data_IF_472363595625
#
_entry.id   IF_472363595625
#
_cell.length_a   1.000
_cell.length_b   1.000
_cell.length_c   1.000
_cell.angle_alpha   90.00
_cell.angle_beta   90.00
_cell.angle_gamma   90.00
#
_symmetry.space_group_name_H-M   'P 1'
#
loop_
_entity.id
_entity.type
_entity.pdbx_description
1 polymer ?
#
# COMPACT_ATOMS: atom_id res chain seq x y z
N UNK A 1 22.26 -9.81 -11.40
CA UNK A 1 20.64 -9.40 -10.92
C UNK A 1 19.90 -8.57 -11.16
N UNK A 2 20.10 -7.48 -10.77
CA UNK A 2 19.24 -5.88 -10.99
C UNK A 2 18.44 -6.04 -12.02
N UNK A 3 19.01 -6.79 -13.53
CA UNK A 3 18.54 -6.42 -14.91
C UNK A 3 17.18 -7.72 -14.96
N UNK A 4 17.26 -9.15 -14.24
CA UNK A 4 16.62 -10.06 -13.89
C UNK A 4 15.13 -9.76 -13.13
N UNK A 5 15.44 -8.98 -11.83
CA UNK A 5 14.72 -8.46 -11.08
C UNK A 5 13.72 -7.31 -11.69
N UNK A 6 13.97 -6.51 -13.09
CA UNK A 6 13.79 -5.62 -13.22
C UNK A 6 12.18 -6.06 -14.28
N UNK A 7 13.17 -7.05 -15.58
CA UNK A 7 11.91 -8.00 -16.28
C UNK A 7 10.89 -8.44 -15.47
N UNK A 8 11.34 -9.32 -14.55
CA UNK A 8 10.60 -10.08 -13.74
C UNK A 8 9.60 -9.61 -13.01
N UNK A 9 9.77 -8.34 -12.51
CA UNK A 9 8.77 -7.43 -12.02
C UNK A 9 8.22 -6.46 -13.49
N UNK A 10 8.64 -6.48 -14.16
CA UNK A 10 7.57 -5.34 -15.23
C UNK A 10 7.15 -6.66 -16.10
N UNK A 11 7.24 -7.62 -15.95
CA UNK A 11 6.00 -8.83 -16.60
C UNK A 11 5.37 -8.75 -15.72
N UNK A 12 5.26 -9.04 -14.54
CA UNK A 12 3.87 -8.98 -13.80
C UNK A 12 3.35 -7.70 -13.75
N UNK A 13 4.26 -6.57 -13.86
CA UNK A 13 3.40 -5.42 -13.33
C UNK A 13 2.60 -5.00 -14.76
N UNK A 14 3.19 -5.48 -16.19
CA UNK A 14 2.19 -5.09 -17.32
C UNK A 14 1.09 -5.74 -17.19
N UNK A 15 0.84 -7.10 -16.65
CA UNK A 15 -0.24 -7.50 -16.87
C UNK A 15 -1.52 -6.28 -15.84
N UNK A 16 -0.86 -6.04 -14.64
CA UNK A 16 -2.05 -4.88 -13.65
C UNK A 16 -2.09 -3.83 -15.00
N UNK A 17 -1.21 -2.89 -15.57
CA UNK A 17 -1.33 -1.97 -16.34
C UNK A 17 -2.49 -2.15 -17.40
N UNK A 18 -1.79 -3.33 -18.20
CA UNK A 18 -2.82 -4.00 -19.62
C UNK A 18 -4.41 -4.14 -18.73
N UNK A 19 -4.51 -4.96 -17.88
CA UNK A 19 -5.83 -4.53 -17.18
C UNK A 19 -6.27 -3.14 -17.03
N UNK A 20 -5.85 -2.23 -16.53
CA UNK A 20 -6.62 -1.06 -16.34
C UNK A 20 -6.51 -0.11 -17.53
N UNK A 21 -6.17 -0.08 -18.54
CA UNK A 21 -5.70 0.29 -19.84
C UNK A 21 -7.09 -0.58 -20.52
N UNK A 22 -7.32 -1.56 -20.19
CA UNK A 22 -8.38 -2.68 -21.30
C UNK A 22 -9.94 -1.59 -20.48
N UNK A 23 -9.55 -2.14 -18.81
CA UNK A 23 -10.90 -1.54 -18.27
C UNK A 23 -10.95 0.33 -18.66
N UNK A 24 -10.61 1.09 -18.95
CA UNK A 24 -10.45 2.45 -19.16
C UNK A 24 -11.08 2.28 -20.64
N UNK A 25 -10.25 1.69 -22.14
CA UNK A 25 -11.23 1.93 -23.21
C UNK A 25 -12.25 0.64 -23.05
N UNK A 26 -13.07 0.13 -22.10
CA UNK A 26 -14.03 -0.37 -22.18
C UNK A 26 -15.02 0.19 -21.67
N UNK A 27 -14.45 1.30 -20.86
CA UNK A 27 -15.71 2.75 -20.26
C UNK A 27 -15.64 3.26 -21.51
N UNK A 28 -14.59 3.99 -22.24
CA UNK A 28 -14.61 4.95 -23.55
C UNK A 28 -15.74 4.15 -24.76
N UNK A 29 -15.67 2.72 -24.73
CA UNK A 29 -16.86 1.89 -25.57
C UNK A 29 -18.42 2.35 -25.43
N UNK A 30 -18.57 1.93 -24.06
CA UNK A 30 -19.63 2.12 -23.13
C UNK A 30 -20.50 3.05 -23.57
N UNK A 31 -19.54 4.29 -22.71
CA UNK A 31 -19.98 5.50 -23.24
C UNK A 31 -20.58 6.46 -24.44
N UNK A 32 -19.65 5.39 -25.02
CA UNK A 32 -19.84 6.38 -26.92
C UNK A 32 -21.17 5.33 -27.31
N UNK A 33 -21.74 4.15 -26.89
CA UNK A 33 -22.82 3.28 -27.56
C UNK A 33 -23.77 3.14 -26.53
N UNK A 34 -23.62 3.40 -24.92
CA UNK A 34 -25.15 3.22 -24.24
C UNK A 34 -25.55 4.69 -23.63
N UNK A 35 -26.56 4.61 -22.80
CA UNK A 35 -27.09 5.80 -21.54
C UNK A 35 -26.41 5.43 -20.76
N UNK A 36 -25.72 6.63 -20.19
CA UNK A 36 -24.75 6.76 -18.90
C UNK A 36 -25.01 5.79 -17.61
N UNK A 37 -25.06 4.68 -17.64
CA UNK A 37 -25.21 4.08 -16.40
C UNK A 37 -23.99 4.44 -15.30
N UNK A 38 -22.88 4.47 -16.16
CA UNK A 38 -21.68 4.19 -15.04
C UNK A 38 -21.04 5.57 -15.44
N UNK A 39 -20.60 6.15 -14.30
CA UNK A 39 -20.13 7.16 -14.01
C UNK A 39 -18.88 7.32 -14.58
N UNK A 40 -17.68 8.31 -14.78
CA UNK A 40 -16.13 8.36 -14.93
C UNK A 40 -15.78 7.93 -13.37
N UNK A 41 -16.32 8.39 -12.30
CA UNK A 41 -15.83 8.32 -11.22
C UNK A 41 -16.06 6.39 -10.46
N UNK A 42 -16.87 6.11 -11.18
CA UNK A 42 -17.10 4.38 -11.00
C UNK A 42 -15.88 3.50 -11.52
N UNK A 43 -15.20 3.96 -12.59
CA UNK A 43 -14.05 3.12 -13.02
C UNK A 43 -13.20 3.75 -12.90
N UNK A 44 -12.89 4.86 -12.63
CA UNK A 44 -11.60 5.28 -11.42
C UNK A 44 -11.62 4.31 -10.39
N UNK A 45 -12.82 4.72 -9.63
CA UNK A 45 -12.52 3.97 -8.19
C UNK A 45 -12.09 2.15 -8.39
N UNK A 46 -12.59 1.71 -9.67
CA UNK A 46 -12.48 -0.08 -10.26
C UNK A 46 -10.88 -0.20 -10.77
N UNK A 47 -10.57 0.66 -10.92
CA UNK A 47 -9.11 0.62 -11.48
C UNK A 47 -8.14 1.02 -10.18
N UNK A 48 -8.61 2.49 -9.22
CA UNK A 48 -7.63 2.43 -8.37
C UNK A 48 -7.84 1.78 -7.24
N UNK A 49 -8.97 1.01 -7.24
CA UNK A 49 -8.98 0.26 -6.45
C UNK A 49 -7.99 -1.23 -7.12
N UNK A 50 -7.59 -1.32 -8.33
CA UNK A 50 -6.62 -2.51 -8.54
C UNK A 50 -5.46 -1.95 -8.46
N UNK A 51 -5.13 -1.01 -7.29
CA UNK A 51 -3.44 -0.40 -6.79
C UNK A 51 -3.63 -1.29 -5.67
N UNK A 52 -4.56 -1.69 -4.82
CA UNK A 52 -4.95 -3.05 -3.36
C UNK A 52 -3.79 -3.36 -3.67
N UNK A 53 -4.84 -4.73 -4.63
CA UNK A 53 -3.93 -6.22 -4.46
C UNK A 53 -2.74 -5.85 -5.50
N UNK A 54 -2.68 -5.37 -6.07
CA UNK A 54 -0.85 -5.09 -6.90
C UNK A 54 -0.02 -4.55 -6.25
N UNK A 55 -0.05 -3.59 -5.23
CA UNK A 55 0.51 -3.30 -3.85
C UNK A 55 0.90 -4.55 -3.28
N UNK A 56 0.34 -5.69 -3.10
CA UNK A 56 0.33 -6.40 -1.61
C UNK A 56 1.38 -7.70 -2.32
N UNK A 57 0.82 -7.82 -3.99
CA UNK A 57 1.43 -9.11 -4.61
C UNK A 57 2.53 -9.07 -4.99
N UNK A 58 3.29 -7.63 -5.39
CA UNK A 58 4.34 -6.84 -5.72
C UNK A 58 5.47 -6.88 -4.40
N UNK A 59 5.09 -7.06 -3.39
CA UNK A 59 5.86 -6.97 -2.08
C UNK A 59 5.66 -8.05 -1.56
N UNK A 60 4.79 -8.80 -1.71
CA UNK A 60 5.02 -10.17 -1.09
C UNK A 60 5.82 -11.00 -2.14
N UNK A 61 5.82 -10.90 -3.00
CA UNK A 61 6.57 -11.20 -4.30
C UNK A 61 8.56 -11.33 -4.30
N UNK A 62 8.92 -10.68 -3.48
CA UNK A 62 10.21 -10.16 -3.41
C UNK A 62 11.07 -11.21 -2.89
N UNK A 63 10.63 -12.29 -2.24
CA UNK A 63 11.42 -13.38 -1.69
C UNK A 63 11.01 -14.99 -2.08
N UNK A 64 9.50 -14.76 -3.35
CA UNK A 64 8.97 -15.98 -3.28
C UNK A 64 10.12 -17.01 -4.29
N UNK A 65 10.68 -16.06 -4.86
CA UNK A 65 10.92 -17.01 -6.15
C UNK A 65 12.38 -17.51 -5.60
N UNK A 66 13.34 -16.60 -4.93
CA UNK A 66 14.76 -17.44 -4.28
C UNK A 66 14.67 -18.64 -2.99
N UNK A 67 13.03 -18.24 -2.61
CA UNK A 67 12.99 -19.27 -1.32
C UNK A 67 12.72 -20.68 -1.84
N UNK A 68 12.06 -21.00 -2.96
CA UNK A 68 12.25 -22.28 -3.38
C UNK A 68 13.15 -22.82 -3.92
N UNK A 69 14.51 -21.78 -4.33
CA UNK A 69 15.78 -22.90 -5.30
C UNK A 69 16.59 -22.62 -4.09
N UNK A 70 16.68 -22.31 -2.63
CA UNK A 70 17.80 -21.77 -1.84
C UNK A 70 18.46 -20.50 -2.28
N UNK A 71 17.94 -20.32 -3.05
CA UNK A 71 18.56 -18.64 -3.70
C UNK A 71 19.07 -17.99 -2.78
N UNK A 72 18.24 -17.94 -1.57
CA UNK A 72 18.64 -16.85 -0.63
C UNK A 72 20.21 -17.29 0.41
N UNK A 73 20.35 -18.75 0.21
CA UNK A 73 21.48 -19.15 0.94
C UNK A 73 22.48 -19.04 -0.44
N UNK A 74 22.39 -18.59 -1.78
CA UNK A 74 23.37 -18.19 -2.70
C UNK A 74 23.63 -16.77 -2.45
N UNK A 75 22.38 -16.05 -2.80
CA UNK A 75 22.39 -14.11 -2.49
C UNK A 75 23.28 -14.09 -1.21
N UNK A 76 23.55 -14.86 -0.17
CA UNK A 76 24.59 -14.14 0.98
C UNK A 76 26.02 -14.88 0.53
N UNK A 77 26.14 -15.39 -0.55
CA UNK A 77 27.58 -16.12 -0.69
C UNK A 77 28.06 -15.09 -1.64
N UNK A 78 27.51 -14.04 -2.62
CA UNK A 78 28.56 -12.90 -3.19
C UNK A 78 28.37 -11.97 -2.61
N UNK A 79 29.50 -11.44 -2.96
CA UNK A 79 30.59 -9.84 -2.31
C UNK A 79 29.25 -8.83 -2.55
N UNK A 80 28.44 -8.68 -2.30
CA UNK A 80 27.50 -7.52 -2.11
C UNK A 80 27.27 -7.69 -0.61
N UNK A 81 26.86 -6.60 -0.29
CA UNK A 81 26.33 -5.73 1.13
C UNK A 81 25.15 -6.29 1.30
N UNK A 82 24.52 -6.69 2.18
CA UNK A 82 23.27 -7.01 2.47
C UNK A 82 22.13 -5.88 1.61
N UNK A 83 22.52 -4.80 2.71
CA UNK A 83 22.14 -3.46 2.19
C UNK A 83 21.78 -3.46 0.86
N UNK A 84 22.50 -3.77 -0.37
CA UNK A 84 22.53 -3.85 -1.65
C UNK A 84 21.58 -4.39 -1.84
N UNK A 85 21.25 -5.66 -1.59
CA UNK A 85 21.10 -7.22 -2.10
C UNK A 85 19.35 -6.42 -1.71
N UNK A 86 19.12 -5.87 -0.97
CA UNK A 86 17.86 -5.29 -0.38
C UNK A 86 17.32 -4.06 -1.46
N UNK A 87 17.99 -3.22 -1.63
CA UNK A 87 17.96 -2.16 -2.51
C UNK A 87 17.76 -2.93 -3.71
N UNK A 88 18.21 -4.10 -4.38
CA UNK A 88 17.99 -4.64 -5.92
C UNK A 88 17.06 -4.96 -5.70
N UNK A 89 16.79 -5.40 -5.07
CA UNK A 89 14.74 -6.16 -4.60
C UNK A 89 13.63 -4.68 -4.48
N UNK A 90 13.49 -4.10 -3.53
CA UNK A 90 12.86 -3.12 -3.12
C UNK A 90 13.25 -1.71 -4.32
N UNK A 91 14.23 -1.36 -5.28
CA UNK A 91 14.07 -0.03 -6.43
C UNK A 91 13.34 -0.62 -7.92
N UNK A 92 12.91 -2.20 -8.17
CA UNK A 92 12.23 -2.38 -8.99
C UNK A 92 10.69 -2.46 -8.99
N UNK A 93 10.82 -2.74 -7.84
CA UNK A 93 9.29 -2.87 -7.67
C UNK A 93 8.21 -1.75 -6.93
N UNK A 94 9.35 -0.74 -6.26
CA UNK A 94 9.04 0.43 -6.19
C UNK A 94 8.81 1.63 -7.28
N UNK A 95 9.49 0.86 -8.16
CA UNK A 95 9.35 1.74 -9.48
C UNK A 95 7.86 1.34 -10.31
N UNK A 96 7.64 0.34 -9.88
CA UNK A 96 6.39 -0.54 -10.80
C UNK A 96 5.55 -0.16 -9.68
N UNK A 97 5.17 0.50 -8.38
CA UNK A 97 4.25 0.78 -8.13
C UNK A 97 4.04 2.55 -8.40
N UNK A 98 5.28 3.25 -8.31
CA UNK A 98 5.17 4.78 -9.01
C UNK A 98 4.95 4.50 -10.23
N UNK A 99 5.15 3.62 -11.08
CA UNK A 99 4.75 3.99 -12.31
C UNK A 99 3.00 3.63 -12.29
N UNK A 100 2.54 2.70 -12.18
CA UNK A 100 1.10 2.62 -11.36
C UNK A 100 0.00 3.50 -11.12
N UNK A 101 0.84 4.29 -10.04
CA UNK A 101 0.31 5.09 -9.31
C UNK A 101 0.65 6.36 -9.97
N UNK A 102 1.55 6.22 -11.20
CA UNK A 102 1.65 7.85 -12.14
C UNK A 102 0.45 7.55 -13.60
N UNK A 103 0.25 6.27 -14.03
CA UNK A 103 -0.76 5.65 -14.72
C UNK A 103 -2.43 6.24 -13.96
N UNK A 104 -2.69 5.79 -13.04
CA UNK A 104 -4.18 6.04 -12.32
C UNK A 104 -3.84 7.68 -11.96
N UNK A 105 -3.28 8.20 -11.84
CA UNK A 105 -2.57 9.88 -11.87
C UNK A 105 -3.40 10.21 -13.46
N UNK A 106 -2.84 10.13 -14.54
CA UNK A 106 -3.29 10.52 -15.95
C UNK A 106 -4.64 9.73 -16.07
N UNK A 107 -5.03 8.65 -15.75
CA UNK A 107 -6.44 8.45 -16.51
C UNK A 107 -7.28 9.63 -15.42
N UNK A 108 -7.12 10.37 -14.08
CA UNK A 108 -7.59 10.53 -13.10
C UNK A 108 -7.98 12.17 -13.72
N UNK A 109 -7.01 12.81 -14.47
CA UNK A 109 -7.53 14.04 -15.33
C UNK A 109 -7.92 13.69 -16.67
N UNK A 110 -7.55 12.26 -17.36
CA UNK A 110 -8.21 12.23 -18.63
C UNK A 110 -9.88 11.82 -18.35
N UNK A 111 -10.38 11.67 -17.78
CA UNK A 111 -11.69 11.32 -17.25
C UNK A 111 -12.17 12.45 -16.77
N UNK A 112 -11.60 13.35 -16.55
CA UNK A 112 -11.96 14.94 -16.56
C UNK A 112 -12.38 14.82 -14.94
N UNK A 113 -12.70 14.19 -13.98
CA UNK A 113 -12.63 14.36 -12.73
C UNK A 113 -12.56 15.11 -11.55
N UNK A 114 -12.65 16.06 -12.14
CA UNK A 114 -11.30 17.32 -11.59
C UNK A 114 -12.44 18.15 -10.47
N UNK A 115 -12.54 17.46 -9.45
CA UNK A 115 -13.12 17.90 -7.93
C UNK A 115 -12.02 18.15 -7.33
N UNK A 116 -11.78 19.06 -6.33
CA UNK A 116 -10.62 19.46 -5.57
C UNK A 116 -10.91 18.70 -4.06
N UNK A 117 -12.07 17.92 -3.86
CA UNK A 117 -12.09 17.29 -3.42
C UNK A 117 -11.97 15.75 -3.48
N UNK A 118 -12.02 15.20 -4.83
CA UNK A 118 -11.50 14.15 -5.75
C UNK A 118 -10.01 13.44 -5.74
N UNK A 119 -8.97 15.00 -5.67
CA UNK A 119 -8.03 14.92 -5.64
C UNK A 119 -7.31 14.24 -4.34
N UNK A 120 -8.12 14.43 -3.32
CA UNK A 120 -7.51 14.14 -1.99
C UNK A 120 -7.31 12.44 -1.78
N UNK A 121 -8.48 12.42 -2.44
CA UNK A 121 -8.93 10.76 -2.09
C UNK A 121 -8.25 10.11 -3.26
N UNK A 122 -7.56 10.72 -4.38
CA UNK A 122 -6.95 10.03 -5.13
C UNK A 122 -5.28 9.84 -4.61
N UNK A 123 -4.98 10.68 -3.95
CA UNK A 123 -3.63 10.94 -2.97
C UNK A 123 -3.63 9.87 -1.89
N UNK A 124 -4.72 9.34 -1.19
CA UNK A 124 -4.88 9.07 -0.14
C UNK A 124 -5.11 7.06 -0.86
N UNK A 125 -5.60 6.60 -1.64
CA UNK A 125 -5.74 5.68 -2.38
C UNK A 125 -4.22 5.10 -2.81
N UNK A 126 -3.40 6.58 -3.35
CA UNK A 126 -2.01 6.20 -3.40
C UNK A 126 -1.39 5.48 -2.55
N UNK A 127 -1.58 6.24 -1.60
CA UNK A 127 -0.33 6.44 0.09
C UNK A 127 -0.79 4.99 0.36
N UNK A 128 -2.03 4.44 0.52
CA UNK A 128 -2.56 3.65 1.23
C UNK A 128 -1.98 2.45 0.50
N UNK A 129 -1.65 2.53 -0.85
CA UNK A 129 -1.07 1.26 -1.61
C UNK A 129 0.49 1.26 -1.42
N UNK A 130 1.08 2.41 -1.39
CA UNK A 130 2.31 2.39 -0.77
C UNK A 130 2.24 1.81 0.53
N UNK A 131 1.77 2.00 1.57
CA UNK A 131 1.73 1.55 2.58
C UNK A 131 1.38 0.09 2.92
N UNK A 132 0.35 -0.26 2.21
CA UNK A 132 0.70 -1.75 1.77
C UNK A 132 1.42 -2.64 1.23
N UNK A 133 2.31 -1.82 0.29
CA UNK A 133 3.13 -2.43 -0.56
C UNK A 133 4.95 -2.54 0.84
N UNK A 134 4.95 -1.56 1.48
CA UNK A 134 5.74 -1.82 2.77
C UNK A 134 5.30 -2.53 3.54
N UNK A 135 4.21 -2.99 3.89
CA UNK A 135 3.85 -3.66 4.49
C UNK A 135 4.01 -5.24 4.51
N UNK A 136 3.55 -5.43 2.90
CA UNK A 136 4.11 -6.62 2.46
C UNK A 136 4.90 -7.32 1.78
N UNK A 137 5.87 -6.21 1.69
CA UNK A 137 7.48 -6.06 1.21
C UNK A 137 8.55 -6.45 2.87
N UNK A 138 8.06 -6.13 3.92
CA UNK A 138 8.57 -6.50 5.07
C UNK A 138 7.75 -7.99 5.50
N UNK A 139 6.61 -8.31 5.59
CA UNK A 139 5.98 -9.59 5.37
C UNK A 139 6.72 -10.68 4.47
N UNK A 140 7.36 -9.80 3.69
CA UNK A 140 7.97 -11.47 2.50
C UNK A 140 9.46 -11.79 3.15
N UNK A 141 10.02 -11.01 4.17
CA UNK A 141 11.21 -11.15 4.45
C UNK A 141 10.74 -12.47 5.58
N UNK A 142 9.60 -12.42 6.10
CA UNK A 142 9.69 -13.32 7.97
C UNK A 142 9.04 -14.46 7.52
N UNK A 143 7.96 -15.14 6.20
CA UNK A 143 7.54 -16.40 6.22
C UNK A 143 7.88 -17.06 4.54
N UNK A 144 7.78 -18.26 4.90
CA UNK A 144 8.03 -19.08 3.44
C UNK A 144 6.94 -19.00 2.82
N UNK A 145 5.60 -19.39 3.38
CA UNK A 145 4.49 -19.53 2.55
C UNK A 145 3.52 -18.79 2.07
N UNK A 146 3.49 -18.52 0.64
CA UNK A 146 2.91 -17.19 0.20
C UNK A 146 1.45 -16.82 0.74
N UNK A 147 1.25 -18.27 0.90
CA UNK A 147 -0.79 -18.05 1.61
C UNK A 147 -0.78 -17.69 2.77
N UNK A 148 0.09 -17.98 3.69
CA UNK A 148 0.44 -17.45 5.43
C UNK A 148 0.86 -16.16 4.82
N UNK A 149 1.75 -15.49 4.03
CA UNK A 149 2.34 -14.47 4.06
C UNK A 149 0.85 -13.08 3.11
N UNK A 150 0.03 -13.78 2.17
CA UNK A 150 -1.22 -13.26 1.70
C UNK A 150 -2.22 -12.95 2.91
N UNK A 151 -2.21 -13.91 3.89
CA UNK A 151 -3.33 -14.12 4.63
C UNK A 151 -2.96 -12.97 5.79
N UNK A 152 -1.92 -13.07 6.21
CA UNK A 152 -1.35 -11.52 6.69
C UNK A 152 -1.05 -10.72 6.53
N UNK A 153 -0.81 -10.33 5.27
CA UNK A 153 -0.65 -9.27 4.53
C UNK A 153 -2.75 -8.59 4.21
N UNK A 154 -3.51 -9.11 4.09
CA UNK A 154 -4.68 -8.76 4.23
C UNK A 154 -5.28 -8.89 5.95
N UNK A 155 -4.88 -9.78 6.77
CA UNK A 155 -5.03 -9.23 8.20
C UNK A 155 -4.64 -7.57 8.60
N UNK A 156 -3.39 -7.14 8.03
CA UNK A 156 -2.60 -6.35 8.40
C UNK A 156 -3.38 -4.93 7.75
N UNK A 157 -3.75 -5.08 6.55
CA UNK A 157 -4.76 -4.54 5.63
C UNK A 157 -6.45 -3.79 6.32
N UNK A 158 -6.88 -4.61 7.02
CA UNK A 158 -8.02 -4.83 7.68
C UNK A 158 -7.74 -4.01 8.92
N UNK A 159 -6.63 -4.05 9.62
CA UNK A 159 -6.26 -3.47 10.84
C UNK A 159 -5.86 -2.05 10.28
N UNK A 160 -4.88 -1.60 9.39
CA UNK A 160 -4.81 -0.43 9.05
C UNK A 160 -6.22 0.41 8.93
N UNK A 161 -7.20 -0.62 7.46
CA UNK A 161 -8.33 0.24 7.16
C UNK A 161 -9.06 0.78 8.94
N UNK A 162 -9.29 -0.02 9.39
CA UNK A 162 -10.50 0.07 10.94
C UNK A 162 -9.33 0.79 12.23
N UNK A 163 -7.80 0.66 11.90
CA UNK A 163 -7.01 2.10 12.45
C UNK A 163 -7.87 3.45 11.91
N UNK A 164 -7.64 3.36 10.90
CA UNK A 164 -8.25 4.71 10.05
C UNK A 164 -9.13 5.63 9.69
N UNK A 165 -10.11 4.21 10.27
CA UNK A 165 -11.87 4.51 10.07
C UNK A 165 -12.01 4.81 12.30
N UNK A 166 -11.45 4.31 12.78
CA UNK A 166 -11.62 4.85 14.12
C UNK A 166 -10.65 6.28 14.09
N UNK A 167 -9.26 6.78 13.52
CA UNK A 167 -9.06 7.87 13.63
C UNK A 167 -9.84 9.21 12.94
N UNK A 168 -10.54 8.98 12.20
CA UNK A 168 -11.60 9.76 11.14
C UNK A 168 -13.08 9.67 12.02
N UNK A 169 -13.32 8.37 12.84
CA UNK A 169 -14.61 8.90 13.73
C UNK A 169 -14.64 9.94 14.51
N UNK A 170 -12.79 9.36 15.58
CA UNK A 170 -12.67 10.07 16.81
C UNK A 170 -12.67 11.81 16.10
N UNK A 171 -11.83 12.10 15.33
CA UNK A 171 -11.97 13.57 14.89
C UNK A 171 -13.10 14.18 14.24
N UNK A 172 -14.37 13.44 14.26
CA UNK A 172 -15.69 13.74 13.89
C UNK A 172 -16.18 14.18 14.86
N UNK A 173 -16.36 13.11 16.15
CA UNK A 173 -16.84 13.21 17.40
C UNK A 173 -16.44 14.39 18.49
N UNK A 174 -15.04 14.29 18.14
CA UNK A 174 -14.32 15.65 18.92
C UNK A 174 -14.68 17.35 17.92
N UNK A 175 -15.28 16.93 16.86
CA UNK A 175 -15.95 18.61 16.00
C UNK A 175 -17.72 18.53 16.25
N UNK A 176 -17.71 17.95 17.05
CA UNK A 176 -19.01 17.79 17.40
C UNK A 176 -20.18 17.52 16.14
N UNK A 177 -19.95 16.92 15.30
CA UNK A 177 -20.67 16.71 13.87
C UNK A 177 -21.08 15.43 13.85
N UNK A 178 -21.50 14.81 14.49
CA UNK A 178 -22.00 13.67 15.24
C UNK A 178 -23.42 12.88 14.39
N UNK A 179 -24.41 14.09 13.67
CA UNK A 179 -25.42 13.47 12.72
C UNK A 179 -24.99 13.39 11.49
N UNK A 180 -23.63 13.36 10.86
CA UNK A 180 -23.78 12.53 9.59
C UNK A 180 -23.59 11.66 9.51
N UNK A 181 -24.64 10.76 8.40
CA UNK A 181 -24.71 9.43 7.70
C UNK A 181 -23.73 9.22 7.23
N UNK A 182 -23.38 7.83 7.35
CA UNK A 182 -21.56 6.87 7.06
C UNK A 182 -21.49 6.99 5.63
N UNK A 183 -22.21 7.43 4.59
CA UNK A 183 -21.78 7.90 3.23
C UNK A 183 -21.52 9.54 3.47
N UNK A 184 -22.39 10.06 3.93
CA UNK A 184 -21.34 11.95 4.10
C UNK A 184 -20.24 12.04 5.26
N UNK A 185 -19.85 10.78 6.05
CA UNK A 185 -18.88 10.78 6.79
C UNK A 185 -17.84 10.15 5.61
N UNK A 186 -17.68 9.75 4.81
CA UNK A 186 -16.51 9.03 3.79
C UNK A 186 -16.62 10.11 2.95
N UNK A 187 -17.65 10.72 2.93
CA UNK A 187 -17.37 11.99 1.50
C UNK A 187 -16.88 13.67 1.79
N UNK A 188 -17.35 13.58 3.15
CA UNK A 188 -16.52 14.98 3.63
C UNK A 188 -15.35 15.15 4.71
N UNK A 189 -14.94 13.67 4.68
CA UNK A 189 -13.31 13.65 5.66
C UNK A 189 -12.10 13.62 4.30
N UNK A 190 -12.44 12.22 3.17
CA UNK A 190 -11.46 12.13 1.95
C UNK A 190 -11.56 13.50 1.28
N UNK A 191 -12.55 14.59 1.30
CA UNK A 191 -12.23 15.60 0.36
C UNK A 191 -12.80 17.40 0.87
N UNK A 192 -11.87 17.19 2.37
CA UNK A 192 -12.17 18.03 2.85
C UNK A 192 -10.22 19.10 3.39
N UNK A 193 -10.38 19.73 3.27
CA UNK A 193 -9.18 20.40 3.79
C UNK A 193 -8.04 19.87 4.32
N UNK A 194 -8.38 19.04 5.54
CA UNK A 194 -7.87 17.95 6.36
C UNK A 194 -7.60 16.85 5.73
N UNK A 195 -7.44 16.61 4.15
CA UNK A 195 -6.52 15.47 3.55
C UNK A 195 -5.22 15.25 3.81
N UNK A 196 -4.35 16.52 4.06
CA UNK A 196 -3.02 16.77 4.15
C UNK A 196 -2.63 16.19 5.79
N UNK A 197 -3.49 16.03 6.82
CA UNK A 197 -3.21 15.38 8.10
C UNK A 197 -3.52 14.10 7.92
N UNK A 198 -4.18 13.30 7.36
CA UNK A 198 -4.10 12.18 6.58
C UNK A 198 -3.21 11.40 6.47
N UNK A 199 -2.87 12.31 5.10
CA UNK A 199 -1.40 11.89 4.46
C UNK A 199 -0.15 11.77 5.39
N UNK A 200 0.07 12.67 6.28
CA UNK A 200 0.80 12.40 7.18
C UNK A 200 1.03 11.40 8.06
N UNK A 201 -0.42 11.26 8.97
CA UNK A 201 -0.84 10.23 9.62
C UNK A 201 -0.04 8.53 8.78
N UNK A 202 -1.02 8.79 7.41
CA UNK A 202 -0.63 7.47 7.28
C UNK A 202 1.17 7.12 7.02
N UNK A 203 1.77 8.31 6.44
CA UNK A 203 3.22 8.26 6.16
C UNK A 203 3.52 7.84 7.98
N UNK A 204 3.06 8.61 8.98
CA UNK A 204 3.51 7.82 10.13
C UNK A 204 3.82 6.74 10.65
N UNK A 205 2.66 5.95 10.12
CA UNK A 205 2.15 4.49 10.40
C UNK A 205 3.06 3.42 9.17
N UNK A 206 3.57 3.66 8.73
CA UNK A 206 4.68 2.90 7.53
C UNK A 206 6.20 2.94 8.28
N UNK A 207 6.41 4.59 9.01
CA UNK A 207 7.91 3.91 10.49
C UNK A 207 8.10 3.09 11.09
N UNK A 208 7.00 2.39 11.37
CA UNK A 208 7.49 1.00 12.47
C UNK A 208 7.75 -0.53 11.33
N UNK A 209 6.91 -0.43 9.83
CA UNK A 209 7.55 -0.91 8.80
C UNK A 209 9.02 -0.95 8.43
N UNK A 210 8.70 0.06 8.13
CA UNK A 210 10.29 0.55 7.84
C UNK A 210 11.37 0.08 8.72
N UNK A 211 11.20 0.70 10.01
CA UNK A 211 12.23 0.23 11.21
C UNK A 211 12.04 -0.96 11.16
N UNK A 212 11.37 -1.88 11.61
CA UNK A 212 11.36 -3.51 11.64
C UNK A 212 12.05 -3.94 10.21
N UNK A 213 11.95 -3.57 9.62
CA UNK A 213 12.30 -4.40 7.83
C UNK A 213 13.59 -3.78 8.18
N UNK A 214 14.15 -2.78 8.13
CA UNK A 214 15.59 -2.52 8.64
C UNK A 214 16.24 -3.29 9.32
N UNK A 215 15.46 -3.41 10.40
CA UNK A 215 16.43 -4.28 11.93
C UNK A 215 16.12 -6.05 11.28
N UNK A 216 15.29 -6.06 10.84
CA UNK A 216 15.22 -7.33 10.60
C UNK A 216 16.14 -8.08 9.27
N UNK A 217 16.58 -6.89 8.53
CA UNK A 217 17.60 -7.14 7.65
C UNK A 217 18.96 -6.86 7.88
N UNK A 218 19.16 -5.98 8.92
CA UNK A 218 20.45 -5.82 9.63
C UNK A 218 20.60 -6.95 10.23
N UNK A 219 20.01 -7.79 10.49
CA UNK A 219 20.50 -9.19 11.51
C UNK A 219 20.40 -10.45 10.58
N UNK A 220 19.96 -10.59 9.78
CA UNK A 220 19.77 -11.58 8.98
C UNK A 220 20.66 -13.02 9.51
N UNK A 221 20.23 -13.18 10.07
CA UNK A 221 20.38 -14.87 10.86
C UNK A 221 19.05 -15.86 10.40
N UNK A 222 19.31 -16.80 9.52
CA UNK A 222 18.14 -17.37 9.12
C UNK A 222 17.09 -17.90 9.74
N UNK A 223 18.00 -18.62 11.05
CA UNK A 223 17.13 -19.41 12.18
C UNK A 223 16.66 -18.75 13.31
N UNK A 224 17.47 -17.45 13.91
CA UNK A 224 16.58 -16.81 14.74
C UNK A 224 15.80 -15.81 14.20
N UNK A 225 15.99 -15.43 12.93
CA UNK A 225 14.72 -14.45 12.77
C UNK A 225 13.47 -14.57 13.01
N UNK A 226 13.10 -15.43 12.82
CA UNK A 226 11.76 -16.48 13.31
C UNK A 226 11.39 -15.79 14.72
N UNK A 227 12.27 -15.75 15.77
CA UNK A 227 12.11 -15.52 17.01
C UNK A 227 11.97 -13.95 17.42
N UNK A 228 13.22 -13.22 16.47
CA UNK A 228 13.21 -12.07 16.49
C UNK A 228 12.48 -11.13 15.80
N UNK A 229 11.83 -11.80 14.72
CA UNK A 229 10.52 -11.49 13.92
C UNK A 229 9.25 -11.08 14.89
N UNK A 230 9.27 -12.83 15.68
CA UNK A 230 8.19 -12.58 16.37
C UNK A 230 8.17 -11.59 17.78
N UNK A 231 9.42 -11.21 18.34
CA UNK A 231 9.57 -9.88 19.27
C UNK A 231 9.62 -8.84 18.47
N UNK A 232 9.68 -8.81 17.33
CA UNK A 232 10.01 -7.20 16.85
C UNK A 232 8.37 -6.87 16.30
N UNK A 233 7.20 -8.02 16.15
CA UNK A 233 5.86 -7.71 15.88
C UNK A 233 5.36 -7.64 17.73
N UNK A 234 5.83 -7.78 18.62
CA UNK A 234 5.37 -7.09 19.75
C UNK A 234 5.69 -5.74 19.60
N UNK A 235 6.95 -5.35 19.60
CA UNK A 235 7.09 -3.54 19.29
C UNK A 235 6.16 -2.84 18.30
N UNK A 236 5.84 -3.44 17.21
CA UNK A 236 5.48 -3.12 16.47
C UNK A 236 3.86 -3.31 16.66
N UNK A 237 2.98 -3.47 17.60
CA UNK A 237 1.61 -3.40 18.02
C UNK A 237 1.79 -2.30 19.20
N UNK A 238 2.98 -2.14 19.67
CA UNK A 238 2.77 -1.47 20.91
C UNK A 238 3.48 0.21 20.19
N UNK A 239 4.19 0.08 18.61
CA UNK A 239 4.03 1.24 18.02
C UNK A 239 3.54 1.54 17.35
N UNK A 240 2.43 1.18 16.55
CA UNK A 240 1.21 0.78 16.34
C UNK A 240 0.06 1.38 17.02
N UNK A 241 -0.12 1.41 18.32
CA UNK A 241 -0.93 2.05 19.91
C UNK A 241 -0.30 3.36 20.02
N UNK A 242 1.05 3.65 20.08
CA UNK A 242 1.52 4.88 19.77
C UNK A 242 1.15 5.87 18.92
N UNK A 243 1.47 4.98 17.73
CA UNK A 243 1.00 6.06 16.64
C UNK A 243 -0.90 6.23 16.22
N UNK A 244 -1.54 5.54 16.89
CA UNK A 244 -2.76 5.79 16.87
C UNK A 244 -3.37 6.63 18.02
N UNK A 245 -2.66 6.59 19.53
CA UNK A 245 -2.34 7.86 19.94
C UNK A 245 -2.32 8.63 19.78
N UNK A 246 -0.67 9.20 19.09
CA UNK A 246 -0.50 10.20 18.59
C UNK A 246 -1.71 10.84 17.58
N UNK A 247 -1.79 9.79 16.67
CA UNK A 247 -3.00 10.23 15.44
C UNK A 247 -4.17 11.03 15.95
N UNK A 248 -4.44 10.37 17.06
CA UNK A 248 -5.91 10.88 18.12
C UNK A 248 -5.56 12.02 18.59
N UNK A 249 -4.20 12.54 19.33
CA UNK A 249 -4.35 14.14 19.77
C UNK A 249 -3.66 14.76 19.06
N UNK A 250 -3.07 14.51 17.55
CA UNK A 250 -3.49 15.41 16.41
C UNK A 250 -4.50 15.11 15.25
N UNK A 251 -6.06 14.32 15.69
CA UNK A 251 -7.27 14.90 15.26
C UNK A 251 -7.74 16.22 16.24
N UNK A 252 -7.31 16.00 17.82
CA UNK A 252 -8.00 16.92 18.53
C UNK A 252 -7.43 18.49 18.59
N UNK A 253 -6.07 18.86 17.91
CA UNK A 253 -5.37 19.82 17.74
C UNK A 253 -6.03 20.87 16.98
N UNK A 254 -6.73 20.24 15.82
CA UNK A 254 -7.21 21.45 14.75
C UNK A 254 -8.80 21.49 14.89
#
# INVERSE_FOLDING_TARGET
MIKKEFRDVGIHSLFWVGLTIIGYFMYMIIERFGDSVYSAETIWVFCAFGLLPFSILIGLSAFGGDRRQRGIEYMLTLPYSRSRILLAKLLPRLAAIILYAVLLFIMYYALDVITISTYHGVLAIIALGFLLFIVSFSLSAGFDNFLILFTFACVAFFFVAISLYFIIWAGFELKGAMDMQFNQFISAYLFSSSGSVYLIIMMLMVIPFLGSFYLAFRKFDTKHSANFNKMQLKYFMLLYLVVGIVSLICSVAI
#
